data_IF_262044992775
#
_entry.id   IF_262044992775
#
_cell.length_a   1.000
_cell.length_b   1.000
_cell.length_c   1.000
_cell.angle_alpha   90.00
_cell.angle_beta   90.00
_cell.angle_gamma   90.00
#
_symmetry.space_group_name_H-M   'P 1'
#
loop_
_entity.id
_entity.type
_entity.pdbx_description
1 polymer ?
#
# COMPACT_ATOMS: atom_id res chain seq x y z
N UNK A 1 8.74 -4.96 23.40
CA UNK A 1 8.33 -4.80 21.79
C UNK A 1 7.84 -5.63 21.08
N UNK A 2 6.87 -5.56 20.42
CA UNK A 2 6.45 -6.90 20.08
C UNK A 2 7.09 -7.16 18.18
N UNK A 3 6.69 -8.74 17.93
CA UNK A 3 8.25 -8.60 16.80
C UNK A 3 7.76 -8.14 15.58
N UNK A 4 8.42 -7.45 14.88
CA UNK A 4 8.21 -7.05 13.08
C UNK A 4 8.18 -7.87 12.11
N UNK A 5 8.49 -8.99 12.04
CA UNK A 5 8.79 -10.16 11.16
C UNK A 5 7.37 -10.35 10.55
N UNK A 6 6.53 -10.95 11.41
CA UNK A 6 5.31 -11.08 11.09
C UNK A 6 3.79 -10.17 10.02
N UNK A 7 4.03 -11.20 9.03
CA UNK A 7 3.57 -10.03 7.93
C UNK A 7 2.41 -9.21 8.20
N UNK A 8 1.55 -9.68 8.77
CA UNK A 8 0.30 -8.92 9.19
C UNK A 8 -0.14 -9.37 10.95
N UNK A 9 -0.74 -8.05 11.80
CA UNK A 9 -1.52 -8.46 12.83
C UNK A 9 -1.91 -9.57 13.31
N UNK A 10 -2.53 -9.89 12.06
CA UNK A 10 -3.42 -11.62 12.01
C UNK A 10 -2.81 -12.73 12.60
N UNK A 11 -1.86 -12.57 11.62
CA UNK A 11 -0.62 -13.85 11.47
C UNK A 11 0.14 -14.00 12.70
N UNK A 12 0.03 -12.72 13.80
CA UNK A 12 0.96 -12.47 14.74
C UNK A 12 0.50 -13.88 16.05
N UNK A 13 1.34 -14.66 16.34
CA UNK A 13 0.65 -15.25 17.37
C UNK A 13 -0.01 -15.01 18.98
N UNK A 14 -1.57 -15.42 19.14
CA UNK A 14 -1.89 -15.01 20.41
C UNK A 14 -1.00 -14.94 21.53
N UNK A 15 -0.21 -15.90 21.61
CA UNK A 15 0.84 -15.67 22.88
C UNK A 15 1.81 -14.27 23.09
N UNK A 16 2.33 -13.55 21.69
CA UNK A 16 2.32 -12.29 22.19
C UNK A 16 2.14 -11.36 22.30
N UNK A 17 0.65 -11.32 21.06
CA UNK A 17 -0.45 -10.49 22.02
C UNK A 17 -0.95 -10.68 23.36
N UNK A 18 -0.92 -11.31 24.43
CA UNK A 18 -1.12 -11.76 25.18
C UNK A 18 -0.31 -11.07 26.36
N UNK A 19 1.31 -11.55 26.06
CA UNK A 19 1.90 -11.14 26.77
C UNK A 19 1.98 -9.69 26.79
N UNK A 20 1.64 -8.92 25.78
CA UNK A 20 1.86 -7.52 25.63
C UNK A 20 0.50 -7.19 26.12
N UNK A 21 -0.19 -7.77 26.73
CA UNK A 21 -1.62 -7.01 26.73
C UNK A 21 -1.84 -7.06 28.68
N UNK A 22 -1.03 -8.33 28.67
CA UNK A 22 -0.62 -8.74 30.51
C UNK A 22 0.74 -7.28 30.97
N UNK A 23 1.61 -7.49 30.16
CA UNK A 23 2.66 -5.83 30.58
C UNK A 23 1.95 -4.70 30.51
N UNK A 24 0.49 -4.45 29.58
CA UNK A 24 0.12 -3.25 29.66
C UNK A 24 -0.99 -3.31 31.35
N UNK A 25 -1.77 -4.15 31.85
CA UNK A 25 -2.20 -4.15 32.80
C UNK A 25 -1.30 -4.56 34.03
N UNK A 26 -0.24 -4.90 33.73
CA UNK A 26 0.41 -5.00 35.40
C UNK A 26 1.19 -3.20 35.40
N UNK A 27 1.09 -2.65 33.93
CA UNK A 27 1.14 -1.46 34.69
C UNK A 27 0.89 -0.24 34.70
N UNK A 28 -0.35 -0.48 34.11
CA UNK A 28 -1.74 0.93 34.05
C UNK A 28 -2.79 -0.09 34.44
N UNK A 29 -3.57 0.51 35.45
CA UNK A 29 -5.10 0.09 36.00
C UNK A 29 -5.84 0.44 34.87
N UNK A 30 -6.34 -0.17 33.97
CA UNK A 30 -7.31 0.05 33.22
C UNK A 30 -8.07 -0.49 32.90
N UNK A 31 -9.73 0.43 33.24
CA UNK A 31 -10.77 -0.35 33.02
C UNK A 31 -11.48 0.03 31.78
N UNK A 32 -10.95 -0.85 30.61
CA UNK A 32 -11.09 -1.25 29.35
C UNK A 32 -11.31 -2.60 28.89
N UNK A 33 -12.03 -3.11 27.78
CA UNK A 33 -11.92 -4.36 27.59
C UNK A 33 -10.71 -4.67 26.71
N UNK A 34 -10.55 -6.06 26.47
CA UNK A 34 -9.15 -6.60 26.78
C UNK A 34 -9.11 -6.66 25.12
N UNK A 35 -10.38 -6.88 24.03
CA UNK A 35 -10.56 -6.60 22.63
C UNK A 35 -9.97 -4.99 22.41
N UNK A 36 -10.38 -4.24 23.06
CA UNK A 36 -10.25 -2.61 22.68
C UNK A 36 -8.80 -2.19 23.18
N UNK A 37 -8.03 -2.85 23.59
CA UNK A 37 -6.56 -2.94 24.21
C UNK A 37 -5.94 -3.70 22.97
N UNK A 38 -6.51 -4.78 22.61
CA UNK A 38 -5.46 -5.95 21.75
C UNK A 38 -5.97 -4.66 19.78
N UNK A 39 -7.03 -4.27 20.32
CA UNK A 39 -7.40 -3.44 18.51
C UNK A 39 -6.17 -2.44 18.58
N UNK A 40 -5.80 -1.50 19.85
CA UNK A 40 -5.17 -0.33 19.74
C UNK A 40 -4.00 -1.09 19.93
N UNK A 41 -3.34 -1.57 20.31
CA UNK A 41 -2.02 -2.08 19.87
C UNK A 41 -1.97 -3.10 18.54
N UNK A 42 -2.88 -3.52 18.35
CA UNK A 42 -2.74 -4.09 16.92
C UNK A 42 -2.66 -2.74 16.03
N UNK A 43 -2.92 -1.76 15.91
CA UNK A 43 -2.80 -0.35 15.29
C UNK A 43 -1.94 0.22 15.46
N UNK A 44 -1.17 0.39 16.95
CA UNK A 44 0.51 1.10 17.48
C UNK A 44 1.33 0.25 16.78
N UNK A 45 1.21 -1.27 16.67
CA UNK A 45 2.19 -2.52 15.95
C UNK A 45 2.48 -2.10 14.57
N UNK A 46 1.17 -1.90 13.47
CA UNK A 46 1.05 -1.29 12.18
C UNK A 46 1.56 -0.03 12.00
N UNK A 47 1.54 0.89 13.10
CA UNK A 47 1.94 2.05 12.69
C UNK A 47 3.22 2.34 12.74
N UNK A 48 3.79 1.65 13.75
CA UNK A 48 5.29 1.39 13.90
C UNK A 48 6.32 0.52 12.98
N UNK A 49 5.84 -0.08 12.26
CA UNK A 49 5.92 -0.95 11.47
C UNK A 49 6.50 0.24 10.47
N UNK A 50 5.17 0.95 9.88
CA UNK A 50 5.18 2.04 8.61
C UNK A 50 5.84 3.22 8.90
N UNK A 51 6.15 3.52 10.32
CA UNK A 51 7.48 4.67 10.66
C UNK A 51 8.88 3.81 10.33
N UNK A 52 9.19 3.01 10.75
CA UNK A 52 10.26 2.34 10.44
C UNK A 52 10.36 1.80 8.91
N UNK A 53 9.55 1.30 7.73
CA UNK A 53 9.52 1.62 6.38
C UNK A 53 9.66 2.72 6.23
N UNK A 54 9.14 4.06 6.96
CA UNK A 54 9.83 5.18 6.32
C UNK A 54 11.48 5.89 6.35
N UNK A 55 11.80 5.37 7.49
CA UNK A 55 13.08 6.03 7.74
C UNK A 55 13.76 5.16 7.25
N UNK A 56 14.03 3.47 7.14
CA UNK A 56 14.92 2.53 6.77
C UNK A 56 14.53 2.31 5.31
N UNK A 57 13.68 1.90 4.84
CA UNK A 57 13.46 1.51 3.62
C UNK A 57 12.98 2.75 2.15
N UNK A 58 13.99 3.22 1.79
CA UNK A 58 14.53 4.19 0.70
C UNK A 58 14.16 3.11 0.00
N UNK A 59 13.68 4.03 -1.89
CA UNK A 59 13.84 2.93 -2.60
C UNK A 59 14.99 3.04 -3.44
N UNK A 60 16.05 4.08 -3.28
CA UNK A 60 17.08 4.42 -3.91
C UNK A 60 18.21 3.05 -3.64
N UNK A 61 18.07 2.97 -2.16
CA UNK A 61 18.98 1.77 -1.48
C UNK A 61 18.85 0.39 -1.90
N UNK A 62 19.92 -0.12 -2.20
CA UNK A 62 20.33 -1.75 -2.76
C UNK A 62 19.37 -2.58 -1.20
N UNK A 63 18.99 -3.82 -1.74
CA UNK A 63 18.78 -4.77 -0.68
C UNK A 63 19.97 -5.24 0.46
N UNK A 64 20.86 -5.39 0.16
CA UNK A 64 21.99 -5.54 0.99
C UNK A 64 22.10 -4.39 1.72
N UNK A 65 22.13 -3.22 1.86
CA UNK A 65 22.37 -2.03 2.11
C UNK A 65 21.14 -2.08 3.35
N UNK A 66 19.93 -2.69 2.90
CA UNK A 66 18.81 -2.29 3.36
C UNK A 66 18.98 -3.38 4.95
N UNK A 67 19.51 -4.10 4.37
CA UNK A 67 20.01 -5.60 5.45
C UNK A 67 20.68 -4.69 6.49
N UNK A 68 21.74 -4.08 6.33
CA UNK A 68 22.83 -3.83 6.94
C UNK A 68 22.53 -2.47 8.06
N UNK A 69 21.12 -1.79 7.27
CA UNK A 69 20.87 -0.50 8.56
C UNK A 69 19.67 -1.45 9.17
N UNK A 70 19.80 -2.06 9.87
CA UNK A 70 19.31 -2.53 11.30
C UNK A 70 19.17 -1.21 12.79
N UNK A 71 17.81 -0.77 12.59
CA UNK A 71 17.36 0.53 13.49
C UNK A 71 18.11 -0.31 14.80
N UNK A 72 18.30 0.64 15.97
CA UNK A 72 18.52 0.77 17.22
C UNK A 72 17.28 -0.30 17.86
N UNK A 73 17.83 -1.03 18.68
CA UNK A 73 16.81 -1.89 19.54
C UNK A 73 16.00 -2.75 18.89
N UNK A 74 16.45 -2.83 17.25
CA UNK A 74 15.62 -4.43 16.68
C UNK A 74 16.75 -5.51 16.93
N UNK A 75 16.43 -6.82 16.58
CA UNK A 75 16.90 -7.99 16.92
C UNK A 75 17.13 -7.81 15.02
N UNK A 76 18.49 -8.56 14.79
CA UNK A 76 18.67 -8.55 13.26
C UNK A 76 17.90 -9.43 12.64
N UNK A 77 17.49 -10.66 13.13
CA UNK A 77 16.91 -11.77 12.29
C UNK A 77 15.01 -11.26 11.88
N UNK A 78 14.99 -10.46 12.99
CA UNK A 78 13.33 -9.62 12.93
C UNK A 78 13.81 -8.64 11.54
N UNK A 79 13.67 -7.69 11.92
CA UNK A 79 14.72 -6.94 10.42
C UNK A 79 14.52 -7.46 9.36
N UNK A 80 15.84 -8.38 9.36
CA UNK A 80 15.92 -9.31 7.73
C UNK A 80 15.03 -9.41 7.39
N UNK A 81 14.06 -10.61 7.96
CA UNK A 81 12.56 -11.37 7.55
C UNK A 81 11.49 -9.75 7.08
N UNK A 82 11.48 -9.05 8.24
CA UNK A 82 10.66 -7.64 6.99
C UNK A 82 10.85 -6.98 5.93
N UNK A 83 12.50 -7.17 5.94
CA UNK A 83 13.07 -6.42 4.59
C UNK A 83 12.70 -7.10 3.64
N UNK A 84 13.03 -8.37 3.81
CA UNK A 84 12.73 -9.56 2.93
C UNK A 84 11.31 -10.26 2.57
N UNK A 85 10.14 -9.76 3.27
CA UNK A 85 9.04 -9.79 3.05
C UNK A 85 8.68 -8.76 1.90
N UNK A 86 9.36 -7.46 2.67
CA UNK A 86 8.64 -5.98 2.37
C UNK A 86 9.35 -5.99 0.63
N UNK A 87 10.48 -6.64 0.20
CA UNK A 87 11.02 -6.50 -1.09
C UNK A 87 10.90 -7.65 -1.71
N UNK A 88 9.76 -8.22 -1.53
CA UNK A 88 9.41 -9.74 -1.89
C UNK A 88 7.82 -8.84 -2.94
N UNK A 89 7.67 -9.71 -3.89
CA UNK A 89 6.22 -9.65 -5.05
C UNK A 89 4.83 -8.91 -3.87
N UNK A 90 4.77 -9.91 -3.27
CA UNK A 90 3.50 -9.90 -2.27
C UNK A 90 3.39 -8.92 -1.23
N UNK A 91 4.74 -8.16 -0.96
CA UNK A 91 4.89 -6.92 0.50
C UNK A 91 4.48 -6.25 -0.51
N UNK A 92 5.37 -5.79 -2.07
CA UNK A 92 5.11 -5.04 -2.98
C UNK A 92 4.01 -4.46 -3.11
N UNK A 93 2.99 -5.79 -3.51
CA UNK A 93 1.22 -5.53 -3.61
C UNK A 93 0.56 -5.34 -2.99
N UNK A 94 0.75 -5.45 -1.20
CA UNK A 94 0.42 -4.93 0.06
C UNK A 94 0.85 -3.97 0.39
N UNK A 95 2.01 -3.32 -0.30
CA UNK A 95 2.33 -1.38 0.24
C UNK A 95 1.71 -1.19 -0.43
N UNK A 96 1.90 -1.33 -1.61
CA UNK A 96 0.90 -0.22 -2.73
C UNK A 96 -0.65 -0.21 -2.57
N UNK A 97 -0.60 -1.62 -1.76
CA UNK A 97 -2.36 -1.94 -1.67
C UNK A 97 -2.69 -2.26 -2.58
N UNK A 98 -3.56 -3.69 -2.75
CA UNK A 98 -4.50 -3.63 -3.93
C UNK A 98 -5.50 -2.44 -4.33
N UNK A 99 -4.73 -0.96 -4.49
CA UNK A 99 -5.59 -0.04 -4.95
C UNK A 99 -5.44 -1.05 -5.96
N UNK A 100 -6.52 -1.68 -6.87
CA UNK A 100 -7.07 -2.14 -7.81
C UNK A 100 -7.31 -0.45 -8.57
N UNK A 101 -6.64 0.25 -9.58
CA UNK A 101 -6.15 1.81 -10.11
C UNK A 101 -7.62 2.18 -10.26
N UNK A 102 -8.11 3.38 -9.91
CA UNK A 102 -9.26 3.58 -10.47
C UNK A 102 -9.87 3.46 -11.77
N UNK A 103 -8.91 3.17 -12.68
CA UNK A 103 -9.08 2.39 -13.90
C UNK A 103 -9.56 0.98 -13.91
N UNK A 104 -8.86 -0.16 -12.95
CA UNK A 104 -9.06 -1.18 -13.27
C UNK A 104 -10.38 -1.26 -12.50
N UNK A 105 -10.46 -0.45 -11.20
CA UNK A 105 -11.93 -0.78 -10.33
C UNK A 105 -13.00 0.07 -11.62
N UNK A 106 -12.92 1.02 -12.43
CA UNK A 106 -13.79 1.24 -13.28
C UNK A 106 -13.88 -0.04 -14.33
N UNK A 107 -13.27 -0.71 -14.52
CA UNK A 107 -13.18 -2.00 -15.58
C UNK A 107 -13.81 -3.35 -15.21
N UNK A 108 -13.99 -3.53 -13.35
CA UNK A 108 -14.63 -4.51 -12.72
C UNK A 108 -16.16 -4.10 -13.16
N UNK A 109 -16.35 -2.47 -12.69
CA UNK A 109 -17.59 -2.36 -12.20
C UNK A 109 -18.40 -2.13 -13.35
N UNK A 110 -17.98 -2.25 -14.35
CA UNK A 110 -18.66 -1.54 -15.67
C UNK A 110 -18.53 -2.95 -16.64
N UNK A 111 -18.18 -4.13 -16.25
CA UNK A 111 -18.27 -5.50 -17.02
C UNK A 111 -19.01 -6.44 -16.08
N UNK A 112 -20.08 -6.97 -17.07
CA UNK A 112 -20.58 -7.75 -17.05
C UNK A 112 -20.47 -9.45 -16.22
N UNK A 113 -20.30 -10.29 -15.79
CA UNK A 113 -20.12 -11.66 -15.51
C UNK A 113 -19.25 -12.30 -16.72
N UNK A 114 -19.98 -11.88 -17.94
CA UNK A 114 -18.92 -12.77 -19.23
C UNK A 114 -17.91 -11.69 -19.71
N UNK A 115 -17.80 -10.46 -18.77
CA UNK A 115 -16.54 -9.93 -18.93
C UNK A 115 -16.64 -8.96 -20.07
N UNK A 116 -17.67 -8.60 -20.69
CA UNK A 116 -18.41 -7.43 -21.74
C UNK A 116 -18.34 -6.57 -21.30
N UNK A 117 -18.59 -5.38 -21.69
CA UNK A 117 -18.80 -3.76 -20.69
C UNK A 117 -20.60 -4.15 -21.13
N UNK A 118 -20.87 -3.45 -19.93
CA UNK A 118 -22.37 -3.34 -19.39
C UNK A 118 -23.35 -2.98 -20.88
N UNK A 119 -22.64 -1.54 -21.50
CA UNK A 119 -22.80 -1.08 -22.48
C UNK A 119 -22.04 -0.75 -23.86
N UNK A 120 -22.55 -0.44 -24.84
CA UNK A 120 -21.85 0.31 -26.26
C UNK A 120 -20.93 1.11 -25.85
N UNK A 121 -21.20 2.34 -24.96
CA UNK A 121 -20.73 3.57 -24.59
C UNK A 121 -19.48 2.99 -24.20
N UNK A 122 -19.79 2.61 -22.78
CA UNK A 122 -18.89 1.60 -21.82
C UNK A 122 -17.30 1.22 -22.35
N UNK A 123 -17.76 0.25 -23.19
CA UNK A 123 -16.68 -0.24 -24.40
C UNK A 123 -15.90 0.91 -25.26
N UNK A 124 -16.59 1.67 -25.48
CA UNK A 124 -15.74 3.01 -25.90
C UNK A 124 -14.92 3.71 -25.06
N UNK A 125 -15.59 3.77 -23.88
CA UNK A 125 -14.46 4.63 -23.00
C UNK A 125 -13.74 3.65 -22.70
N UNK A 126 -13.90 2.21 -22.50
CA UNK A 126 -12.84 1.85 -21.92
C UNK A 126 -11.30 0.97 -22.71
N UNK A 127 -11.65 1.50 -24.47
CA UNK A 127 -10.68 1.35 -25.45
C UNK A 127 -9.72 2.62 -25.32
N UNK A 128 -10.66 3.90 -25.64
CA UNK A 128 -9.88 4.88 -25.21
C UNK A 128 -9.22 5.31 -24.13
N UNK A 129 -9.48 4.92 -22.87
CA UNK A 129 -8.44 4.39 -21.68
C UNK A 129 -7.19 3.91 -21.55
N UNK A 130 -7.48 2.35 -22.31
CA UNK A 130 -6.24 1.55 -22.63
C UNK A 130 -5.17 2.09 -23.67
N UNK A 131 -5.66 2.83 -24.74
CA UNK A 131 -4.78 3.87 -26.06
C UNK A 131 -4.23 5.11 -25.28
N UNK A 132 -4.89 5.55 -24.31
CA UNK A 132 -4.19 6.81 -23.64
C UNK A 132 -3.26 6.38 -22.47
N UNK A 133 -3.09 5.04 -21.89
CA UNK A 133 -2.13 4.58 -21.20
C UNK A 133 -1.13 4.17 -21.55
N UNK A 134 -1.20 3.30 -23.01
CA UNK A 134 -0.14 2.94 -23.64
C UNK A 134 0.80 4.27 -24.33
N UNK A 135 -0.19 5.47 -24.37
CA UNK A 135 0.39 6.30 -24.92
C UNK A 135 1.37 6.77 -24.07
N UNK A 136 0.96 7.06 -22.78
CA UNK A 136 1.90 7.81 -21.57
C UNK A 136 2.79 6.17 -21.25
N UNK A 137 3.13 5.41 -21.10
CA UNK A 137 3.93 4.31 -20.79
C UNK A 137 5.05 4.69 -21.76
N UNK A 138 4.53 5.27 -23.36
CA UNK A 138 5.92 5.06 -24.48
C UNK A 138 6.41 6.68 -23.97
N UNK A 139 5.58 7.45 -23.58
CA UNK A 139 6.12 8.66 -23.52
C UNK A 139 7.06 8.99 -21.91
N UNK A 140 6.55 8.16 -20.82
CA UNK A 140 7.34 7.76 -19.71
C UNK A 140 8.77 7.41 -19.99
N UNK A 141 8.47 6.19 -21.22
CA UNK A 141 10.12 5.55 -21.47
C UNK A 141 11.13 6.27 -22.36
N UNK A 142 10.37 7.17 -22.92
CA UNK A 142 11.22 7.97 -23.47
C UNK A 142 12.01 9.70 -23.84
N UNK A 143 11.10 10.12 -22.08
CA UNK A 143 11.98 11.52 -21.64
C UNK A 143 12.11 11.71 -19.89
N UNK A 144 13.24 12.28 -20.09
CA UNK A 144 13.39 12.37 -18.33
C UNK A 144 13.41 13.90 -18.20
N UNK A 145 11.96 13.66 -17.04
CA UNK A 145 11.61 14.97 -16.11
C UNK A 145 11.76 16.16 -16.60
N UNK A 146 10.32 17.24 -16.12
CA UNK A 146 10.07 18.32 -15.86
C UNK A 146 8.76 18.93 -16.73
N UNK A 147 9.42 18.57 -17.89
CA UNK A 147 8.41 19.70 -18.57
C UNK A 147 6.88 19.12 -19.04
N UNK A 148 6.97 17.57 -18.58
CA UNK A 148 5.31 16.92 -18.80
C UNK A 148 4.34 17.21 -17.43
N UNK A 149 5.28 17.69 -16.33
CA UNK A 149 4.02 17.94 -15.05
C UNK A 149 3.14 19.01 -15.47
N UNK A 150 3.29 19.60 -15.91
CA UNK A 150 2.76 21.40 -16.55
C UNK A 150 1.50 20.84 -17.66
N UNK A 151 2.11 19.95 -18.38
CA UNK A 151 1.05 19.88 -19.37
C UNK A 151 0.00 19.09 -18.97
N UNK A 152 0.70 17.96 -18.49
CA UNK A 152 -0.51 16.65 -18.39
C UNK A 152 -1.41 16.99 -16.75
N UNK A 153 -0.67 18.28 -16.35
CA UNK A 153 -2.25 18.81 -14.89
C UNK A 153 -3.05 19.37 -15.26
N UNK A 154 -2.65 19.97 -16.76
CA UNK A 154 -3.91 20.62 -17.51
C UNK A 154 -5.20 19.90 -18.20
N UNK A 155 -4.32 18.90 -18.96
CA UNK A 155 -4.92 17.95 -19.74
C UNK A 155 -6.04 16.77 -19.05
N UNK A 156 -5.37 16.55 -17.67
CA UNK A 156 -6.35 16.02 -16.61
C UNK A 156 -7.14 16.72 -16.04
N UNK A 157 -6.72 18.05 -15.89
CA UNK A 157 -8.22 19.16 -15.69
C UNK A 157 -9.13 19.23 -16.57
N UNK A 158 -8.56 19.14 -17.59
CA UNK A 158 -9.51 19.12 -18.96
C UNK A 158 -10.85 17.65 -18.72
N UNK A 159 -9.92 16.59 -18.72
CA UNK A 159 -10.72 15.31 -18.55
C UNK A 159 -11.49 14.99 -17.73
N UNK A 160 -11.21 16.01 -16.20
CA UNK A 160 -12.18 15.49 -14.87
C UNK A 160 -13.41 17.24 -15.28
N UNK A 161 -13.33 17.77 -16.05
CA UNK A 161 -14.31 18.60 -16.20
C UNK A 161 -15.12 18.51 -17.45
N UNK A 162 -15.01 17.43 -18.13
CA UNK A 162 -15.82 16.97 -19.14
C UNK A 162 -16.15 16.02 -18.61
N UNK A 163 -15.31 15.06 -17.62
CA UNK A 163 -16.70 13.96 -17.60
C UNK A 163 -17.77 14.46 -15.96
N UNK A 164 -17.35 15.36 -15.31
CA UNK A 164 -18.27 16.48 -14.70
C UNK A 164 -19.49 17.09 -14.84
N UNK A 165 -19.04 17.21 -16.21
CA UNK A 165 -20.39 17.85 -17.18
C UNK A 165 -21.67 16.94 -17.79
N UNK A 166 -21.02 15.85 -17.58
CA UNK A 166 -21.99 15.18 -18.25
C UNK A 166 -23.14 13.51 -17.72
N UNK A 167 -23.07 14.41 -16.25
CA UNK A 167 -23.76 13.70 -15.45
C UNK A 167 -25.10 14.47 -15.28
#
# INVERSE_FOLDING_TARGET
MLPINYESWHHMPDSNKNQALDDIKERFALEVSDDYIKKALGKKWRDHKNSLKKQYFKKDISLEEKLQNVPPEMLRYQWEDAVRFWNSKKGEEVSYGQKVGRLQLFEIMHRKKDGSPMTSKVGEIMEKLKEKKAEYEAIASTDSSVTLITELSLKFWVLKFTVYFLC
#
